data_IF_885162519496
#
_entry.id   IF_885162519496
#
_cell.length_a   1.000
_cell.length_b   1.000
_cell.length_c   1.000
_cell.angle_alpha   90.00
_cell.angle_beta   90.00
_cell.angle_gamma   90.00
#
_symmetry.space_group_name_H-M   'P 1'
#
loop_
_entity.id
_entity.type
_entity.pdbx_description
1 polymer ?
#
# COMPACT_ATOMS: atom_id res chain seq x y z
N UNK A 1 -11.52 -1.04 1.78
CA UNK A 1 -10.99 -0.85 3.04
C UNK A 1 -9.65 -1.43 3.41
N UNK A 2 -8.83 -0.48 4.47
CA UNK A 2 -8.08 -1.10 4.86
C UNK A 2 -7.86 -0.69 6.61
N UNK A 3 -6.67 -1.43 6.90
CA UNK A 3 -6.15 -0.73 8.85
C UNK A 3 -6.00 0.74 8.81
N UNK A 4 -5.82 1.34 7.83
CA UNK A 4 -5.60 2.69 8.04
C UNK A 4 -6.67 3.69 7.65
N UNK A 5 -6.94 3.12 6.36
CA UNK A 5 -7.54 4.42 5.44
C UNK A 5 -8.35 3.62 4.14
N UNK A 6 -9.66 3.81 3.54
CA UNK A 6 -9.46 3.75 2.15
C UNK A 6 -8.69 3.49 1.12
N UNK A 7 -8.23 2.57 0.33
CA UNK A 7 -7.51 2.91 -0.79
C UNK A 7 -8.62 2.44 -1.83
N UNK A 8 -8.28 2.59 -2.78
CA UNK A 8 -8.43 2.26 -4.14
C UNK A 8 -6.85 1.93 -5.19
N UNK A 9 -7.13 0.54 -5.76
CA UNK A 9 -6.35 -0.46 -5.74
C UNK A 9 -6.74 -1.17 -7.15
N UNK A 10 -5.77 -1.75 -7.56
CA UNK A 10 -6.17 -2.37 -8.95
C UNK A 10 -5.13 -3.88 -8.60
N UNK A 11 -5.39 -4.87 -9.91
CA UNK A 11 -4.23 -6.08 -9.99
C UNK A 11 -2.55 -5.09 -10.11
N UNK A 12 -1.79 -6.34 -9.74
CA UNK A 12 -0.04 -5.91 -10.04
C UNK A 12 -0.13 -5.55 -11.86
N UNK A 13 -0.73 -6.49 -12.79
CA UNK A 13 -0.09 -6.73 -14.14
C UNK A 13 -1.63 -5.71 -14.73
N UNK A 14 -1.84 -5.34 -14.32
CA UNK A 14 -2.84 -4.35 -14.71
C UNK A 14 -2.70 -2.92 -15.06
N UNK A 15 -1.92 -2.38 -16.14
CA UNK A 15 -1.67 -0.94 -16.76
C UNK A 15 -2.47 0.00 -17.04
N UNK A 16 -3.61 -0.89 -17.59
CA UNK A 16 -4.53 0.10 -17.76
C UNK A 16 -5.53 1.00 -16.56
N UNK A 17 -5.62 -0.32 -15.49
CA UNK A 17 -6.59 0.30 -14.29
C UNK A 17 -5.10 1.16 -13.81
N UNK A 18 -4.10 0.78 -13.50
CA UNK A 18 -3.30 2.03 -13.15
C UNK A 18 -3.40 3.41 -13.26
N UNK A 19 -3.62 3.40 -15.00
CA UNK A 19 -3.43 4.37 -14.96
C UNK A 19 -4.92 5.15 -15.26
N UNK A 20 -6.42 4.17 -15.15
CA UNK A 20 -7.02 5.01 -14.46
C UNK A 20 -7.17 5.59 -12.87
N UNK A 21 -6.50 4.72 -11.95
CA UNK A 21 -6.39 5.05 -10.69
C UNK A 21 -5.72 6.63 -10.81
N UNK A 22 -4.60 6.76 -11.63
CA UNK A 22 -3.77 7.98 -11.90
C UNK A 22 -4.58 8.84 -12.54
N UNK A 23 -5.52 9.08 -13.12
CA UNK A 23 -6.99 9.97 -13.58
C UNK A 23 -7.65 10.60 -12.88
N UNK A 24 -8.26 9.54 -11.71
CA UNK A 24 -9.21 9.16 -11.08
C UNK A 24 -8.52 10.33 -9.90
N UNK A 25 -7.03 10.31 -9.13
CA UNK A 25 -6.69 10.88 -8.49
C UNK A 25 -5.53 12.16 -8.50
N UNK A 26 -5.58 12.33 -10.00
CA UNK A 26 -4.72 13.40 -10.58
C UNK A 26 -3.25 13.04 -10.03
N UNK A 27 -2.80 11.76 -10.14
CA UNK A 27 -1.50 11.35 -9.92
C UNK A 27 -0.60 11.87 -10.65
N UNK A 28 0.70 12.34 -10.69
CA UNK A 28 1.46 12.13 -11.80
C UNK A 28 2.48 11.04 -11.98
N UNK A 29 3.29 10.80 -12.76
CA UNK A 29 3.89 9.84 -13.56
C UNK A 29 4.97 8.80 -12.47
N UNK A 30 5.50 9.79 -11.40
CA UNK A 30 6.44 9.57 -10.63
C UNK A 30 5.72 9.19 -9.35
N UNK A 31 4.73 9.22 -8.91
CA UNK A 31 3.74 8.99 -7.75
C UNK A 31 4.11 7.42 -7.58
N UNK A 32 4.59 6.93 -6.51
CA UNK A 32 4.82 5.55 -6.51
C UNK A 32 3.20 5.07 -5.46
N UNK A 33 3.41 3.65 -6.06
CA UNK A 33 2.60 3.03 -5.88
C UNK A 33 2.79 2.20 -4.42
N UNK A 34 1.97 1.78 -3.75
CA UNK A 34 2.61 0.71 -2.37
C UNK A 34 1.94 -0.80 -3.29
N UNK A 35 2.49 -1.96 -2.90
CA UNK A 35 2.31 -3.42 -2.91
C UNK A 35 1.23 -3.75 -1.48
N UNK A 36 0.09 -4.00 -1.64
CA UNK A 36 -0.46 -4.68 -0.77
C UNK A 36 -0.39 -6.24 -0.53
N UNK A 37 0.13 -6.74 0.00
CA UNK A 37 0.58 -8.29 0.06
C UNK A 37 0.11 -9.35 1.27
N UNK A 38 -0.15 -10.06 0.73
CA UNK A 38 -1.10 -10.97 2.29
C UNK A 38 -0.12 -11.47 3.49
N UNK A 39 1.05 -11.71 3.22
CA UNK A 39 1.99 -11.90 4.35
C UNK A 39 3.39 -11.77 3.54
N UNK A 40 3.97 -12.00 4.84
CA UNK A 40 5.86 -11.64 4.12
C UNK A 40 6.46 -12.84 3.38
N UNK A 41 5.82 -13.82 3.08
CA UNK A 41 6.35 -14.75 2.00
C UNK A 41 5.87 -13.69 0.74
N UNK A 42 4.74 -13.53 1.14
CA UNK A 42 4.52 -12.15 -0.48
C UNK A 42 5.45 -11.35 -0.95
N UNK A 43 5.66 -10.27 0.65
CA UNK A 43 7.07 -9.40 0.50
C UNK A 43 7.91 -9.73 0.03
N UNK A 44 8.47 -11.40 0.27
CA UNK A 44 9.99 -11.48 0.07
C UNK A 44 9.96 -12.02 -1.31
N UNK A 45 8.72 -12.40 -2.28
CA UNK A 45 8.74 -12.65 -3.96
C UNK A 45 8.94 -11.09 -4.11
N UNK A 46 8.57 -10.45 -3.74
CA UNK A 46 8.63 -8.97 -4.59
C UNK A 46 10.08 -8.00 -4.05
N UNK A 47 10.51 -8.17 -2.61
CA UNK A 47 11.06 -7.14 -2.35
C UNK A 47 12.78 -8.18 -1.68
N UNK A 48 13.97 -7.86 -1.27
CA UNK A 48 14.93 -8.14 -1.21
C UNK A 48 14.67 -7.87 0.41
N UNK A 49 14.69 -9.04 1.26
CA UNK A 49 14.41 -9.24 2.61
C UNK A 49 15.91 -10.04 3.38
N UNK A 50 16.74 -8.92 4.20
CA UNK A 50 17.34 -10.17 4.60
C UNK A 50 17.05 -10.14 5.83
N UNK A 51 17.77 -11.37 6.82
CA UNK A 51 17.64 -11.49 8.27
C UNK A 51 16.60 -10.76 9.42
N UNK A 52 17.59 -9.23 8.94
CA UNK A 52 17.81 -8.21 9.49
C UNK A 52 16.20 -7.68 9.72
N UNK A 53 16.07 -7.17 8.26
CA UNK A 53 14.74 -6.71 8.12
C UNK A 53 13.20 -7.85 8.25
N UNK A 54 13.84 -9.02 7.82
CA UNK A 54 12.99 -9.90 7.59
C UNK A 54 12.06 -9.96 9.55
N UNK A 55 13.08 -9.92 10.17
CA UNK A 55 12.60 -9.72 12.19
C UNK A 55 11.76 -8.89 12.33
N UNK A 56 12.16 -7.65 11.53
CA UNK A 56 11.15 -6.56 11.92
C UNK A 56 10.37 -6.42 11.13
N UNK A 57 10.21 -6.83 9.91
CA UNK A 57 8.71 -7.12 9.42
C UNK A 57 7.60 -8.35 9.79
N UNK A 58 8.10 -9.50 10.51
CA UNK A 58 7.46 -10.10 11.62
C UNK A 58 7.07 -9.79 12.42
N UNK A 59 7.92 -8.75 13.22
CA UNK A 59 7.04 -7.78 14.50
C UNK A 59 6.66 -6.90 13.91
N UNK A 60 6.23 -6.44 12.88
CA UNK A 60 5.39 -4.96 12.59
C UNK A 60 4.29 -5.65 11.59
N UNK A 61 4.50 -6.56 11.14
CA UNK A 61 3.16 -7.27 10.12
C UNK A 61 2.21 -8.30 11.10
N UNK A 62 1.09 -8.44 10.58
CA UNK A 62 0.08 -7.46 9.76
C UNK A 62 0.06 -6.24 10.93
N UNK A 63 -0.13 -5.16 9.33
CA UNK A 63 0.04 -3.63 10.47
C UNK A 63 -0.19 -2.65 9.89
N UNK A 64 -0.40 -1.27 10.33
CA UNK A 64 -0.31 0.16 9.51
C UNK A 64 0.70 0.55 9.15
N UNK A 65 1.74 0.31 8.52
CA UNK A 65 2.83 0.35 7.77
C UNK A 65 3.22 -0.04 6.14
N UNK A 66 4.02 0.95 5.93
CA UNK A 66 4.53 0.78 4.63
C UNK A 66 6.02 0.76 4.52
N UNK A 67 6.46 -0.12 4.06
CA UNK A 67 7.89 -0.29 4.36
C UNK A 67 8.72 -0.59 2.93
N UNK A 68 9.61 0.49 2.62
CA UNK A 68 10.20 0.38 1.76
C UNK A 68 12.03 -0.37 1.38
N UNK A 69 11.39 -1.12 0.31
CA UNK A 69 12.84 -2.46 0.26
C UNK A 69 12.98 -2.31 -1.22
N UNK A 70 14.15 -2.76 -1.68
CA UNK A 70 14.73 -2.68 -2.99
C UNK A 70 13.63 -3.92 -3.59
N UNK A 71 13.10 -3.46 -4.44
CA UNK A 71 12.43 -4.72 -5.37
C UNK A 71 12.83 -5.54 -6.00
N UNK A 72 12.74 -7.02 -6.22
CA UNK A 72 13.32 -8.06 -7.17
C UNK A 72 12.60 -7.87 -8.27
N UNK A 73 13.17 -8.56 -9.13
CA UNK A 73 12.69 -8.56 -10.94
C UNK A 73 11.37 -8.99 -11.06
N UNK A 74 10.30 -9.46 -9.98
CA UNK A 74 9.07 -9.89 -9.73
C UNK A 74 8.22 -8.59 -10.11
N UNK A 75 8.36 -7.37 -9.76
CA UNK A 75 7.92 -6.44 -9.50
C UNK A 75 8.20 -5.50 -11.04
N UNK A 76 7.39 -5.02 -11.54
CA UNK A 76 6.95 -4.49 -12.88
C UNK A 76 8.02 -3.20 -12.72
N UNK A 77 8.62 -2.63 -13.83
CA UNK A 77 9.51 -1.16 -13.88
C UNK A 77 8.76 -0.45 -13.61
N UNK A 78 7.42 -0.42 -14.14
CA UNK A 78 6.78 1.19 -13.69
C UNK A 78 5.99 1.64 -12.82
N UNK A 79 6.00 0.32 -11.80
CA UNK A 79 5.49 0.09 -10.43
C UNK A 79 6.96 0.41 -9.07
N UNK A 80 7.77 0.69 -9.92
CA UNK A 80 9.24 1.00 -8.96
C UNK A 80 9.73 2.17 -9.13
N UNK A 81 10.63 2.55 -7.90
CA UNK A 81 11.16 3.89 -8.06
C UNK A 81 12.45 4.08 -9.07
N UNK A 82 12.07 5.25 -10.09
CA UNK A 82 13.07 4.64 -11.50
C UNK A 82 14.33 4.64 -10.37
N UNK A 83 14.63 5.50 -10.05
CA UNK A 83 16.28 5.33 -10.00
C UNK A 83 16.80 4.41 -8.33
N UNK A 84 16.61 4.41 -7.33
CA UNK A 84 16.57 3.39 -6.62
C UNK A 84 15.68 2.33 -6.51
N UNK A 85 15.10 1.80 -7.79
CA UNK A 85 14.67 0.69 -7.88
C UNK A 85 14.35 0.20 -6.69
N UNK A 86 13.34 0.94 -5.97
CA UNK A 86 12.71 0.03 -4.23
C UNK A 86 10.46 0.22 -5.01
N UNK A 87 10.00 -0.04 -4.02
CA UNK A 87 8.94 -0.15 -4.02
C UNK A 87 8.63 -0.14 -2.48
N UNK A 88 7.19 0.06 -2.21
CA UNK A 88 6.53 0.34 -1.16
C UNK A 88 5.63 -0.85 -0.90
N UNK A 89 5.65 -2.01 0.42
CA UNK A 89 4.97 -2.64 0.56
C UNK A 89 4.56 -2.72 1.78
N UNK A 90 2.99 -3.43 1.87
CA UNK A 90 2.34 -3.09 3.09
C UNK A 90 1.63 -4.93 3.38
N UNK A 91 1.51 -4.92 4.53
CA UNK A 91 0.51 -5.98 4.66
C UNK A 91 -0.54 -5.60 6.21
N UNK A 92 -2.07 -5.37 5.52
CA UNK A 92 -3.11 -4.75 6.25
C UNK A 92 -3.34 -5.65 7.25
N UNK A 93 -3.94 -5.36 8.82
CA UNK A 93 -4.28 -5.98 9.29
C UNK A 93 -5.85 -5.89 9.29
N UNK A 94 -6.40 -6.33 8.42
CA UNK A 94 -7.87 -6.49 7.73
C UNK A 94 -8.26 -7.53 7.40
N UNK A 95 -9.56 -7.80 7.70
CA UNK A 95 -9.70 -9.02 7.32
C UNK A 95 -10.29 -8.84 5.81
N UNK A 96 -11.01 -7.77 5.48
CA UNK A 96 -11.83 -7.83 3.83
C UNK A 96 -10.50 -7.51 2.92
N UNK A 97 -9.71 -6.91 3.34
CA UNK A 97 -8.24 -6.77 2.45
C UNK A 97 -7.49 -8.31 2.39
N UNK A 98 -7.32 -8.71 3.49
CA UNK A 98 -6.70 -10.07 3.19
C UNK A 98 -7.96 -11.49 2.45
N UNK A 99 -8.89 -11.73 2.70
CA UNK A 99 -9.89 -12.16 2.09
C UNK A 99 -9.71 -12.06 0.63
N UNK A 100 -9.68 -10.65 0.02
CA UNK A 100 -9.24 -10.32 -1.04
C UNK A 100 -8.04 -10.38 -1.53
N UNK A 101 -7.13 -10.36 -1.15
CA UNK A 101 -5.83 -10.48 -1.57
C UNK A 101 -5.53 -12.92 -1.64
N UNK A 102 -6.46 -13.07 -0.69
CA UNK A 102 -6.40 -14.47 -0.87
C UNK A 102 -7.10 -15.72 -1.87
N UNK A 103 -8.20 -14.43 -2.63
CA UNK A 103 -8.86 -14.95 -3.49
C UNK A 103 -8.02 -14.59 -4.82
N UNK A 104 -7.50 -13.27 -4.47
CA UNK A 104 -6.92 -12.81 -6.13
C UNK A 104 -5.57 -13.74 -6.65
N UNK A 105 -4.60 -14.16 -5.50
CA UNK A 105 -3.48 -14.93 -5.61
C UNK A 105 -2.51 -14.18 -5.82
N UNK A 106 -2.04 -12.88 -5.43
CA UNK A 106 -1.18 -11.98 -5.99
C UNK A 106 -1.57 -10.41 -5.05
N UNK A 107 -0.15 -9.98 -4.94
CA UNK A 107 -0.35 -8.39 -4.45
C UNK A 107 -1.46 -7.67 -5.42
N UNK A 108 -1.85 -6.38 -4.63
CA UNK A 108 -2.36 -5.41 -5.03
C UNK A 108 -1.62 -4.36 -5.13
N UNK A 109 -1.61 -3.41 -6.07
CA UNK A 109 -1.50 -2.07 -6.23
C UNK A 109 -2.33 -0.71 -5.90
N UNK A 110 -1.79 0.12 -4.83
CA UNK A 110 -2.67 0.78 -4.10
C UNK A 110 -2.14 1.93 -3.82
N UNK A 111 -3.30 3.21 -3.72
CA UNK A 111 -3.20 4.10 -3.27
C UNK A 111 -4.25 4.37 -2.00
N UNK A 112 -3.90 5.50 -1.13
CA UNK A 112 -5.03 5.78 -0.05
C UNK A 112 -6.35 6.24 -1.26
N UNK A 113 -7.43 6.36 -0.67
CA UNK A 113 -8.94 7.33 -1.40
C UNK A 113 -8.76 8.65 -0.73
N UNK A 114 -7.61 9.31 -1.59
CA UNK A 114 -7.73 10.63 -1.35
C UNK A 114 -8.24 11.30 -2.59
N UNK A 115 -9.28 12.25 -2.51
CA UNK A 115 -9.94 12.57 -3.92
C UNK A 115 -8.95 13.93 -4.32
N UNK A 116 -8.55 14.35 -5.51
CA UNK A 116 -7.65 16.03 -5.57
C UNK A 116 -8.49 16.97 -4.82
N UNK A 117 -7.61 17.66 -4.74
CA UNK A 117 -7.81 18.75 -3.48
C UNK A 117 -8.48 18.71 -2.40
N UNK A 118 -8.88 17.54 -1.53
CA UNK A 118 -8.98 16.75 -0.69
C UNK A 118 -7.78 16.91 0.52
N UNK A 119 -7.85 17.37 1.80
CA UNK A 119 -6.80 16.79 2.80
C UNK A 119 -6.89 15.52 2.95
N UNK A 120 -7.62 14.72 3.75
CA UNK A 120 -8.20 14.21 3.71
C UNK A 120 -8.96 12.97 3.50
N UNK A 121 -8.78 10.94 3.27
CA UNK A 121 -9.17 10.87 3.14
C UNK A 121 -10.75 9.91 3.04
N UNK A 122 -11.35 9.57 2.06
CA UNK A 122 -13.12 9.19 2.43
C UNK A 122 -13.11 8.30 3.33
N UNK A 123 -13.91 7.87 4.23
CA UNK A 123 -14.45 7.66 5.36
C UNK A 123 -15.51 6.60 5.05
N UNK A 124 -16.42 6.80 4.66
CA UNK A 124 -17.91 6.34 4.18
C UNK A 124 -17.82 5.49 3.11
N UNK A 125 -17.93 4.30 2.92
CA UNK A 125 -18.09 3.87 1.65
C UNK A 125 -19.43 4.13 0.56
N UNK A 126 -20.38 4.73 1.30
CA UNK A 126 -21.57 5.54 0.63
C UNK A 126 -21.08 6.63 -0.13
N UNK A 127 -20.17 7.52 0.81
CA UNK A 127 -19.98 8.81 -0.19
C UNK A 127 -18.75 8.09 -1.29
N UNK A 128 -17.73 7.05 -0.98
CA UNK A 128 -17.04 6.25 -1.89
C UNK A 128 -17.65 6.21 -2.81
N UNK A 129 -18.30 5.19 -3.39
CA UNK A 129 -19.30 4.77 -4.09
C UNK A 129 -20.08 6.03 -4.70
N UNK A 130 -20.68 7.18 -3.98
CA UNK A 130 -21.67 8.24 -4.96
C UNK A 130 -20.52 8.48 -5.86
N UNK A 131 -19.39 8.79 -5.58
CA UNK A 131 -17.85 9.90 -6.14
C UNK A 131 -17.49 8.81 -6.97
N UNK A 132 -17.74 7.90 -6.86
CA UNK A 132 -16.48 6.88 -7.99
C UNK A 132 -17.51 5.96 -8.52
N UNK A 133 -18.56 5.63 -8.30
CA UNK A 133 -19.53 4.45 -9.08
C UNK A 133 -19.35 4.30 -10.56
N UNK A 134 -19.26 5.39 -11.13
CA UNK A 134 -18.87 5.45 -13.02
C UNK A 134 -17.04 4.84 -13.05
N UNK A 135 -16.49 5.13 -11.91
CA UNK A 135 -14.80 5.53 -12.64
C UNK A 135 -14.16 4.44 -11.91
N UNK A 136 -14.53 3.20 -11.29
CA UNK A 136 -14.41 2.07 -10.68
C UNK A 136 -15.15 0.75 -10.49
N UNK A 137 -14.85 -0.65 -11.22
CA UNK A 137 -15.49 -1.42 -11.19
C UNK A 137 -16.12 -1.68 -10.18
N UNK A 138 -15.60 -1.90 -8.62
CA UNK A 138 -16.35 -2.28 -7.34
C UNK A 138 -15.90 -1.35 -6.55
N UNK A 139 -17.05 -1.07 -5.51
CA UNK A 139 -16.36 -0.57 -4.27
C UNK A 139 -16.64 -1.40 -3.33
N UNK A 140 -15.96 -1.60 -2.36
CA UNK A 140 -16.05 -3.02 -1.03
C UNK A 140 -16.58 -2.12 0.45
N UNK A 141 -17.87 -2.18 0.56
CA UNK A 141 -18.18 -1.88 2.25
C UNK A 141 -17.65 -2.59 2.84
N UNK A 142 -16.73 -2.22 3.59
CA UNK A 142 -16.24 -2.26 4.90
C UNK A 142 -16.43 -1.93 5.92
N UNK A 143 -17.66 -0.45 5.83
CA UNK A 143 -17.97 0.24 6.93
C UNK A 143 -17.31 1.64 7.05
N UNK A 144 -16.91 2.14 7.80
CA UNK A 144 -16.29 3.28 8.05
C UNK A 144 -14.94 3.07 8.47
N UNK A 145 -14.07 3.87 7.89
CA UNK A 145 -12.19 3.27 7.76
C UNK A 145 -12.11 5.15 8.21
N UNK A 146 -10.88 4.53 8.96
CA UNK A 146 -10.11 5.81 9.51
C UNK A 146 -9.31 6.48 8.52
N UNK A 147 -8.74 8.09 9.06
CA UNK A 147 -8.03 8.68 8.30
C UNK A 147 -6.68 8.93 8.39
N UNK A 148 -6.38 8.44 9.17
CA UNK A 148 -4.41 8.30 9.74
C UNK A 148 -3.70 7.33 8.24
N UNK A 149 -2.74 8.04 7.81
CA UNK A 149 -1.53 7.59 7.19
C UNK A 149 -0.94 6.25 7.94
N UNK A 150 -0.33 5.16 6.69
CA UNK A 150 0.37 4.66 7.59
C UNK A 150 2.02 4.97 8.04
N UNK A 151 2.30 3.97 8.78
CA UNK A 151 3.89 5.00 9.09
C UNK A 151 4.76 3.88 8.58
N UNK A 152 5.42 4.98 7.77
CA UNK A 152 6.71 4.54 6.47
C UNK A 152 7.84 4.97 6.52
N UNK A 153 8.84 3.40 6.59
CA UNK A 153 10.08 3.27 7.25
C UNK A 153 10.88 2.67 5.78
N UNK A 154 12.09 3.57 5.46
CA UNK A 154 12.50 2.77 4.60
C UNK A 154 13.78 1.89 5.55
N UNK A 155 13.65 1.26 4.99
CA UNK A 155 14.43 -0.50 5.30
C UNK A 155 15.68 -0.34 4.14
N UNK A 156 16.13 0.04 3.23
CA UNK A 156 17.11 -0.12 2.03
C UNK A 156 18.23 -0.64 2.57
N UNK A 157 18.74 0.52 3.64
CA UNK A 157 19.98 0.48 3.91
C UNK A 157 19.88 -0.04 5.47
N UNK A 158 21.40 0.00 5.99
CA UNK A 158 21.53 -0.80 7.30
C UNK A 158 20.51 -0.70 8.91
N UNK A 159 20.60 1.26 8.46
CA UNK A 159 19.48 1.72 9.89
C UNK A 159 18.24 1.92 9.43
N UNK A 160 17.46 1.52 10.32
CA UNK A 160 15.94 2.14 9.13
C UNK A 160 15.59 3.43 9.53
N UNK A 161 14.97 3.73 8.62
CA UNK A 161 14.43 5.55 8.52
C UNK A 161 13.24 5.44 8.45
N UNK A 162 13.02 6.18 9.41
CA UNK A 162 11.27 6.73 9.51
C UNK A 162 11.00 7.63 8.42
N UNK A 163 10.55 7.51 7.76
CA UNK A 163 9.97 8.68 6.67
C UNK A 163 8.87 9.57 7.04
N UNK A 164 8.07 8.95 7.69
CA UNK A 164 6.70 9.62 8.42
C UNK A 164 5.81 8.85 9.31
N UNK A 165 5.95 9.26 10.97
CA UNK A 165 5.51 8.60 11.44
C UNK A 165 4.04 8.53 11.22
N UNK A 166 3.06 7.88 10.95
CA UNK A 166 1.53 7.38 11.32
C UNK A 166 0.67 6.33 12.37
N UNK A 167 -0.02 5.80 11.65
CA UNK A 167 -0.69 5.19 12.70
C UNK A 167 -0.13 3.93 13.23
N UNK A 168 1.02 3.20 12.53
CA UNK A 168 1.96 2.09 13.11
C UNK A 168 2.50 2.81 14.08
N UNK A 169 3.36 2.39 14.84
CA UNK A 169 4.15 2.23 16.17
C UNK A 169 5.67 2.44 15.68
N UNK A 170 6.08 3.68 16.10
CA UNK A 170 8.04 4.03 15.55
C UNK A 170 8.97 3.72 16.54
N UNK A 171 8.41 3.12 17.85
CA UNK A 171 9.13 2.20 19.23
C UNK A 171 10.31 1.43 18.41
N UNK A 172 9.83 -0.02 17.26
CA UNK A 172 10.84 -0.84 16.38
C UNK A 172 11.46 -0.39 16.04
N UNK A 173 11.58 1.16 15.20
CA UNK A 173 12.74 1.23 14.34
C UNK A 173 13.05 3.18 15.44
N UNK A 174 13.40 2.76 16.17
CA UNK A 174 14.15 4.27 17.12
C UNK A 174 14.86 3.13 17.78
N UNK A 175 16.29 3.79 17.51
CA UNK A 175 17.98 3.23 18.11
C UNK A 175 17.85 3.99 19.54
#
# INVERSE_FOLDING_TARGET
>A
PTDSAYAIGCHIGDKNALDRIRRIRKLDARHNFTLVCRDLSEIATYARVDNTVYRLLKHCTPGSYTFILKATSEVPRRLMHAKRKTVGLRVPDNNITQALLTDLGEPMMSVTMIMPGDEYPLIDPYDIRETLQHDVDLVIDGGYCGMEATTVVDLVDETPLVMRAGKGDIAPFEN
#
